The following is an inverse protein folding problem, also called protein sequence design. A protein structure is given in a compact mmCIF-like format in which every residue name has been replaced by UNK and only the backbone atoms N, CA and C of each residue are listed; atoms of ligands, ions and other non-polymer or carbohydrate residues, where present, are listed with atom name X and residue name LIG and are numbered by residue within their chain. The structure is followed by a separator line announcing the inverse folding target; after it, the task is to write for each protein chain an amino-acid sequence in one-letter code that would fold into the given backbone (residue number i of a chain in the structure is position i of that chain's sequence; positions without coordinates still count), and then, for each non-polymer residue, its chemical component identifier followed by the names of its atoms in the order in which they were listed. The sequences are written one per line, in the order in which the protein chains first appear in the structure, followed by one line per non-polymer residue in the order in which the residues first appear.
data_IF_403481928598
#
_entry.id   IF_403481928598
#
_cell.length_a   1.000
_cell.length_b   1.000
_cell.length_c   1.000
_cell.angle_alpha   90.00
_cell.angle_beta   90.00
_cell.angle_gamma   90.00
#
_symmetry.space_group_name_H-M   'P 1'
#
loop_
_entity.id
_entity.type
_entity.pdbx_description
1 polymer ?
#
# COMPACT_ATOMS: atom_id res chain seq x y z
N UNK A 1 5.37 3.60 -18.39
CA UNK A 1 5.17 2.99 -17.47
C UNK A 1 5.93 2.06 -16.67
N UNK A 2 6.26 2.33 -15.41
CA UNK A 2 6.94 1.27 -14.01
C UNK A 2 5.74 0.63 -13.53
N UNK A 3 5.90 -0.65 -13.90
CA UNK A 3 4.87 -1.18 -12.67
C UNK A 3 5.86 -1.58 -11.47
N UNK A 4 5.45 -0.63 -10.14
CA UNK A 4 6.03 -1.02 -8.63
C UNK A 4 5.28 -2.39 -7.78
N UNK A 5 5.81 -3.28 -7.57
CA UNK A 5 5.67 -4.23 -6.49
C UNK A 5 6.08 -4.65 -5.56
N UNK A 6 5.62 -5.41 -4.64
CA UNK A 6 6.18 -5.78 -3.09
C UNK A 6 6.91 -7.65 -3.75
N UNK A 7 6.66 -7.74 -4.45
CA UNK A 7 7.69 -8.88 -4.75
C UNK A 7 8.15 -9.33 -5.83
N UNK A 8 9.50 -10.38 -5.81
CA UNK A 8 9.64 -10.30 -7.25
C UNK A 8 9.43 -12.01 -7.81
N UNK A 9 8.47 -12.41 -7.08
CA UNK A 9 8.12 -13.76 -7.89
C UNK A 9 6.88 -13.37 -8.34
N UNK A 10 6.52 -13.63 -9.59
CA UNK A 10 5.10 -13.75 -10.37
C UNK A 10 4.08 -14.49 -9.69
N UNK A 11 3.40 -14.54 -9.89
CA UNK A 11 1.73 -14.82 -10.10
C UNK A 11 1.80 -16.25 -11.01
N UNK A 12 1.19 -17.42 -11.42
CA UNK A 12 1.36 -17.82 -12.38
C UNK A 12 -0.40 -18.73 -12.13
N UNK A 13 -0.60 -18.19 -13.73
CA UNK A 13 -2.52 -18.19 -13.91
C UNK A 13 -2.56 -19.78 -13.72
N UNK A 14 -3.38 -20.06 -13.24
CA UNK A 14 -3.97 -21.54 -12.79
C UNK A 14 -5.09 -21.66 -14.00
N UNK A 15 -5.81 -21.03 -14.37
CA UNK A 15 -6.84 -20.68 -15.36
C UNK A 15 -7.05 -19.82 -16.38
N UNK A 16 -7.36 -19.40 -17.22
CA UNK A 16 -7.51 -18.47 -18.34
C UNK A 16 -8.24 -17.16 -17.19
N UNK A 17 -7.55 -15.73 -17.69
CA UNK A 17 -8.12 -14.55 -16.91
C UNK A 17 -8.54 -13.80 -17.50
N UNK A 18 -9.46 -13.08 -17.65
CA UNK A 18 -9.60 -12.11 -18.42
C UNK A 18 -9.74 -10.99 -17.95
N UNK A 19 -8.66 -10.19 -18.34
CA UNK A 19 -8.39 -8.69 -18.09
C UNK A 19 -8.36 -7.84 -18.84
N UNK A 20 -8.43 -6.32 -19.26
CA UNK A 20 -8.74 -5.60 -19.93
C UNK A 20 -7.31 -4.53 -20.59
N UNK A 21 -7.50 -4.09 -21.95
CA UNK A 21 -5.97 -3.36 -22.06
C UNK A 21 -7.15 -2.08 -23.04
N UNK A 22 -6.75 -1.09 -22.11
CA UNK A 22 -6.61 0.56 -22.83
C UNK A 22 -6.13 0.69 -23.87
N UNK A 23 -6.41 1.09 -25.22
CA UNK A 23 -6.15 1.35 -26.41
C UNK A 23 -6.82 2.51 -27.36
N UNK A 24 -5.65 3.36 -27.80
CA UNK A 24 -6.05 4.11 -29.42
C UNK A 24 -6.67 3.51 -29.70
N UNK A 25 -7.90 4.24 -30.73
CA UNK A 25 -8.81 3.82 -32.41
C UNK A 25 -8.25 4.85 -33.01
N UNK A 26 -8.00 4.60 -34.38
CA UNK A 26 -7.32 5.64 -35.19
C UNK A 26 -7.77 4.60 -36.69
N UNK A 27 -8.63 4.92 -37.82
CA UNK A 27 -9.28 4.57 -38.52
C UNK A 27 -9.45 3.02 -38.64
N UNK A 28 -9.89 2.52 -37.85
CA UNK A 28 -10.08 1.16 -37.40
C UNK A 28 -9.34 0.50 -37.01
N UNK A 29 -7.79 0.96 -37.10
CA UNK A 29 -6.77 0.34 -36.20
C UNK A 29 -6.68 0.24 -34.80
N UNK A 30 -5.92 -0.34 -33.31
CA UNK A 30 -5.68 -0.20 -32.33
C UNK A 30 -4.40 0.70 -32.17
N UNK A 31 -4.03 0.96 -31.41
CA UNK A 31 -2.38 1.61 -30.73
C UNK A 31 -2.11 1.62 -29.14
N UNK A 32 -1.37 1.28 -28.93
CA UNK A 32 -1.21 1.31 -27.10
C UNK A 32 -0.78 2.80 -26.75
N UNK A 33 -1.73 2.55 -25.77
CA UNK A 33 -2.07 4.54 -25.31
C UNK A 33 -1.20 5.06 -25.03
N UNK A 34 0.10 4.67 -24.76
CA UNK A 34 1.31 5.56 -24.14
C UNK A 34 2.50 5.88 -25.25
N UNK A 35 2.30 4.67 -26.32
CA UNK A 35 3.83 4.51 -27.43
C UNK A 35 3.39 4.77 -28.70
N UNK A 36 2.14 4.30 -28.95
CA UNK A 36 1.56 4.26 -30.14
C UNK A 36 1.85 3.04 -31.05
N UNK A 37 2.50 2.26 -30.81
CA UNK A 37 2.51 0.62 -30.71
C UNK A 37 1.12 0.58 -31.37
N UNK A 38 1.47 -0.45 -32.91
CA UNK A 38 -0.04 -1.52 -33.72
C UNK A 38 -0.36 -2.08 -32.56
N UNK A 39 -1.78 -2.23 -32.29
CA UNK A 39 -2.04 -3.92 -31.39
C UNK A 39 -2.88 -4.55 -32.18
N UNK A 40 -2.50 -5.78 -32.54
CA UNK A 40 -3.36 -6.62 -33.22
C UNK A 40 -4.18 -7.28 -32.35
N UNK A 41 -5.62 -7.66 -32.85
CA UNK A 41 -6.71 -8.23 -32.08
C UNK A 41 -6.38 -9.80 -32.29
N UNK A 42 -7.00 -10.59 -31.79
CA UNK A 42 -6.98 -12.34 -32.14
C UNK A 42 -5.46 -12.38 -32.32
N UNK A 43 -4.79 -11.79 -31.40
CA UNK A 43 -3.27 -12.37 -31.47
C UNK A 43 -2.61 -12.36 -29.84
N UNK A 44 -1.55 -12.51 -30.16
CA UNK A 44 -0.42 -12.85 -28.42
C UNK A 44 0.47 -11.51 -28.63
N UNK A 45 0.06 -10.69 -27.59
CA UNK A 45 0.67 -9.74 -27.79
C UNK A 45 1.80 -9.89 -26.81
N UNK A 46 3.22 -9.31 -27.05
CA UNK A 46 4.60 -9.39 -26.72
C UNK A 46 5.43 -7.97 -26.39
N UNK A 47 5.99 -7.76 -24.77
CA UNK A 47 6.59 -6.95 -24.82
C UNK A 47 7.99 -7.15 -25.90
N UNK A 48 8.43 -5.68 -26.51
CA UNK A 48 9.49 -5.33 -27.60
C UNK A 48 10.70 -5.54 -26.95
N UNK A 49 10.75 -5.66 -25.69
CA UNK A 49 12.11 -5.92 -24.98
C UNK A 49 12.27 -6.78 -23.70
N UNK A 50 13.27 -7.71 -23.49
CA UNK A 50 13.38 -8.32 -21.89
C UNK A 50 13.35 -7.49 -21.24
N UNK A 51 12.40 -7.49 -20.09
CA UNK A 51 12.19 -6.69 -19.05
C UNK A 51 13.17 -7.25 -18.12
N UNK A 52 13.58 -6.08 -17.22
CA UNK A 52 14.49 -6.17 -15.41
C UNK A 52 14.20 -6.15 -14.47
N UNK A 53 13.20 -6.91 -13.74
CA UNK A 53 12.73 -6.67 -12.25
C UNK A 53 13.89 -6.19 -11.24
N UNK A 54 13.96 -4.46 -10.98
CA UNK A 54 15.29 -4.37 -10.40
C UNK A 54 14.71 -4.01 -8.96
N UNK A 55 15.59 -3.74 -7.98
CA UNK A 55 15.23 -3.35 -6.65
C UNK A 55 15.49 -1.82 -6.89
N UNK A 56 14.84 -0.77 -6.89
CA UNK A 56 15.07 0.93 -6.83
C UNK A 56 15.41 1.04 -5.03
N UNK A 57 16.77 1.42 -5.12
CA UNK A 57 17.00 2.63 -3.89
C UNK A 57 15.53 2.81 -3.27
N UNK A 58 14.31 2.94 -3.11
CA UNK A 58 13.09 3.12 -2.41
C UNK A 58 12.32 1.63 -2.18
N UNK A 59 13.16 1.07 -1.79
CA UNK A 59 12.45 0.11 -0.60
C UNK A 59 11.36 -0.91 -1.91
N UNK A 60 11.07 -0.76 -3.21
CA UNK A 60 10.02 -1.98 -3.88
C UNK A 60 10.71 -1.68 -5.16
N UNK A 61 10.43 -2.90 -6.07
CA UNK A 61 10.63 -3.45 -7.03
C UNK A 61 9.72 -2.83 -7.87
N UNK A 62 10.92 -2.96 -9.23
CA UNK A 62 10.07 -2.14 -10.22
C UNK A 62 10.49 -3.02 -11.25
N UNK A 63 9.16 -2.70 -12.29
CA UNK A 63 9.38 -3.94 -13.35
C UNK A 63 9.71 -2.28 -14.40
N UNK A 64 11.24 -2.64 -15.08
CA UNK A 64 10.73 -1.96 -16.73
C UNK A 64 11.15 -2.25 -17.80
N UNK A 65 10.39 -2.27 -18.41
CA UNK A 65 9.62 -2.25 -19.76
C UNK A 65 9.87 -3.99 -19.76
N UNK A 66 9.94 -4.94 -20.83
CA UNK A 66 9.26 -6.65 -21.28
C UNK A 66 8.24 -6.81 -20.20
N UNK A 67 7.17 -5.89 -20.37
CA UNK A 67 5.80 -6.66 -20.05
C UNK A 67 4.91 -5.80 -20.62
N UNK A 68 3.70 -6.46 -20.45
CA UNK A 68 2.39 -5.38 -20.89
C UNK A 68 1.18 -5.50 -19.81
N UNK A 69 1.39 -3.94 -19.85
CA UNK A 69 0.32 -3.50 -18.43
C UNK A 69 -1.28 -3.79 -19.65
N UNK A 70 -2.16 -4.13 -18.41
CA UNK A 70 -3.54 -4.55 -18.24
C UNK A 70 -4.22 -4.00 -17.54
N UNK A 71 -5.25 -3.81 -17.16
CA UNK A 71 -6.32 -3.40 -15.75
C UNK A 71 -6.84 -4.55 -15.65
N UNK A 72 -7.52 -4.86 -14.45
CA UNK A 72 -8.27 -5.96 -14.00
C UNK A 72 -9.66 -5.38 -13.60
N UNK A 73 -10.09 -4.08 -13.97
CA UNK A 73 -11.20 -3.40 -14.11
C UNK A 73 -11.59 -2.49 -15.04
N UNK A 74 -12.82 -2.34 -15.66
CA UNK A 74 -13.24 -1.16 -17.07
C UNK A 74 -13.38 -0.22 -16.37
N UNK A 75 -12.80 0.43 -15.17
CA UNK A 75 -13.52 1.64 -14.83
C UNK A 75 -12.53 2.59 -15.61
N UNK A 76 -13.45 4.03 -16.00
CA UNK A 76 -12.86 5.09 -16.40
C UNK A 76 -11.70 5.82 -15.35
N UNK A 77 -10.38 5.60 -15.85
CA UNK A 77 -9.04 6.11 -15.44
C UNK A 77 -8.65 7.29 -15.97
N UNK A 78 -9.53 8.27 -16.14
CA UNK A 78 -9.62 9.63 -16.75
C UNK A 78 -8.61 9.27 -18.60
N UNK A 79 -9.38 7.99 -19.22
CA UNK A 79 -8.39 7.87 -20.25
C UNK A 79 -9.69 8.33 -21.37
N UNK A 80 -9.97 9.91 -21.76
CA UNK A 80 -10.95 10.35 -22.90
C UNK A 80 -10.36 9.79 -23.94
N UNK A 81 -11.41 9.22 -24.81
CA UNK A 81 -10.79 8.72 -26.13
C UNK A 81 -10.50 7.43 -26.40
N UNK A 82 -10.01 6.41 -25.32
CA UNK A 82 -9.84 5.36 -25.31
C UNK A 82 -10.90 4.23 -25.56
N UNK A 83 -10.71 2.98 -25.67
CA UNK A 83 -11.27 1.82 -26.28
C UNK A 83 -10.55 1.14 -25.29
N UNK A 84 -11.53 0.21 -24.73
CA UNK A 84 -11.34 -0.66 -24.05
C UNK A 84 -11.61 -2.37 -24.29
N UNK A 85 -10.24 -3.18 -24.54
CA UNK A 85 -10.49 -4.61 -25.09
C UNK A 85 -10.18 -5.34 -24.56
N UNK A 86 -10.93 -6.62 -24.25
CA UNK A 86 -10.80 -7.65 -23.65
C UNK A 86 -9.78 -8.13 -23.89
N UNK A 87 -8.84 -8.55 -23.15
CA UNK A 87 -7.93 -9.65 -23.33
C UNK A 87 -7.45 -10.52 -22.18
N UNK A 88 -6.66 -11.63 -22.25
CA UNK A 88 -7.26 -12.71 -21.41
C UNK A 88 -5.08 -13.22 -21.83
N UNK A 89 -5.20 -13.44 -19.99
CA UNK A 89 -4.00 -14.01 -19.70
C UNK A 89 -4.13 -15.49 -19.68
N UNK A 90 -3.20 -16.39 -20.55
CA UNK A 90 -3.63 -17.38 -20.77
C UNK A 90 -2.86 -18.63 -19.17
N UNK A 91 -3.84 -19.28 -19.06
CA UNK A 91 -3.20 -20.38 -18.38
C UNK A 91 -1.53 -20.89 -18.40
N UNK A 92 -1.06 -21.25 -17.10
CA UNK A 92 0.53 -21.10 -17.38
C UNK A 92 1.40 -19.62 -17.38
N UNK A 93 1.01 -18.88 -17.81
CA UNK A 93 1.64 -17.60 -17.90
C UNK A 93 1.81 -16.88 -16.87
N UNK A 94 2.87 -16.15 -16.27
CA UNK A 94 3.61 -15.24 -15.67
C UNK A 94 3.15 -14.43 -15.12
N UNK A 95 2.51 -13.56 -14.13
CA UNK A 95 1.90 -12.32 -14.35
C UNK A 95 1.97 -11.30 -12.41
N UNK A 96 2.06 -10.31 -12.38
CA UNK A 96 2.41 -9.62 -11.43
C UNK A 96 0.96 -8.69 -10.96
N UNK A 97 0.78 -8.15 -9.79
CA UNK A 97 -0.50 -7.77 -9.57
C UNK A 97 0.37 -6.61 -8.75
N UNK A 98 -0.38 -5.21 -9.06
CA UNK A 98 -0.05 -3.90 -8.42
C UNK A 98 -0.97 -3.91 -7.16
N UNK A 99 -0.04 -3.22 -6.02
CA UNK A 99 -0.77 -3.42 -5.06
C UNK A 99 -1.75 -2.44 -4.75
N UNK A 100 -2.60 -1.61 -5.88
CA UNK A 100 -3.72 -0.93 -5.94
C UNK A 100 -5.04 -2.07 -6.67
N UNK A 101 -4.76 -3.18 -6.63
CA UNK A 101 -5.14 -4.53 -7.11
C UNK A 101 -6.22 -3.80 -8.62
N UNK A 102 -5.39 -2.67 -9.55
CA UNK A 102 -5.95 -2.19 -10.98
C UNK A 102 -5.13 -2.68 -11.76
N UNK A 103 -4.19 -2.65 -11.92
CA UNK A 103 -3.46 -3.29 -13.27
C UNK A 103 -2.06 -4.55 -12.68
N UNK A 104 -2.11 -4.86 -13.94
CA UNK A 104 -1.23 -6.53 -13.72
C UNK A 104 -0.42 -5.86 -14.79
N UNK A 105 0.85 -6.75 -14.86
CA UNK A 105 1.84 -7.04 -15.87
C UNK A 105 1.99 -8.17 -16.36
N UNK A 106 2.22 -8.51 -17.85
CA UNK A 106 2.36 -9.66 -18.50
C UNK A 106 3.34 -9.92 -19.30
N UNK A 107 4.02 -11.21 -19.62
CA UNK A 107 4.80 -11.48 -20.57
C UNK A 107 4.25 -11.45 -21.88
N UNK A 108 3.17 -12.37 -21.98
CA UNK A 108 2.17 -12.44 -22.49
C UNK A 108 0.84 -11.93 -22.27
N UNK A 109 0.16 -11.47 -23.73
CA UNK A 109 -1.23 -11.15 -23.03
C UNK A 109 -2.20 -11.63 -24.24
N UNK A 110 -3.25 -12.41 -24.82
CA UNK A 110 -4.13 -12.38 -26.05
C UNK A 110 -4.86 -11.02 -25.98
N UNK A 111 -5.08 -10.36 -27.28
CA UNK A 111 -5.94 -9.18 -27.17
C UNK A 111 -7.15 -9.89 -27.85
N UNK A 112 -7.96 -9.85 -27.58
CA UNK A 112 -9.32 -9.99 -27.94
C UNK A 112 -9.75 -8.46 -29.65
N UNK A 113 -10.90 -9.17 -29.78
CA UNK A 113 -11.52 -7.79 -30.89
C UNK A 113 -12.93 -7.35 -29.87
N UNK A 114 -12.68 -7.89 -28.97
CA UNK A 114 -14.27 -7.51 -27.79
C UNK A 114 -13.85 -6.58 -27.31
N UNK A 115 -14.59 -5.23 -27.86
CA UNK A 115 -14.79 -3.90 -26.89
C UNK A 115 -16.00 -4.08 -25.98
N UNK A 116 -15.44 -3.49 -24.96
CA UNK A 116 -15.95 -3.56 -23.30
C UNK A 116 -16.50 -1.85 -22.83
N UNK A 117 -17.66 -1.97 -22.93
CA UNK A 117 -18.27 -0.79 -22.92
C UNK A 117 -18.85 -0.27 -21.20
N UNK A 118 -19.54 -1.96 -20.44
CA UNK A 118 -19.88 -1.78 -19.45
C UNK A 118 -18.51 -2.38 -18.15
N UNK A 119 -19.00 -1.46 -17.10
CA UNK A 119 -18.61 -2.63 -16.17
C UNK A 119 -18.38 -3.26 -15.51
N UNK A 120 -17.04 -3.76 -15.58
CA UNK A 120 -16.18 -5.38 -15.49
C UNK A 120 -14.99 -4.87 -14.69
N UNK A 121 -14.98 -5.96 -13.84
CA UNK A 121 -13.61 -6.33 -12.55
C UNK A 121 -13.34 -7.75 -13.08
N UNK A 122 -12.00 -8.51 -13.20
CA UNK A 122 -11.38 -9.27 -13.08
C UNK A 122 -11.20 -9.95 -11.46
N UNK A 123 -11.65 -11.35 -11.65
CA UNK A 123 -11.64 -11.82 -9.62
C UNK A 123 -10.61 -12.95 -10.23
N UNK A 124 -9.50 -12.43 -8.84
CA UNK A 124 -8.70 -12.24 -8.29
C UNK A 124 -8.48 -13.28 -7.09
N UNK A 125 -9.63 -13.96 -6.76
CA UNK A 125 -9.52 -14.34 -5.45
C UNK A 125 -8.95 -15.18 -4.87
N UNK A 126 -8.40 -16.08 -5.85
CA UNK A 126 -7.30 -17.59 -6.03
C UNK A 126 -6.38 -17.21 -5.56
N UNK A 127 -5.79 -15.48 -6.09
CA UNK A 127 -4.18 -15.42 -6.03
C UNK A 127 -3.95 -15.06 -4.66
N UNK A 128 -4.88 -13.86 -4.82
CA UNK A 128 -5.05 -13.33 -3.33
C UNK A 128 -4.98 -14.22 -2.43
N UNK A 129 -5.57 -15.69 -2.32
CA UNK A 129 -5.50 -16.11 -0.70
C UNK A 129 -4.30 -17.36 -1.20
N UNK A 130 -3.41 -17.49 -1.81
CA UNK A 130 -2.45 -17.93 -1.72
C UNK A 130 -1.23 -16.62 -1.49
N UNK A 131 -1.41 -15.44 -1.85
CA UNK A 131 -0.42 -14.30 -1.58
C UNK A 131 -0.61 -14.73 -0.14
N UNK A 132 -1.88 -14.23 1.08
CA UNK A 132 -1.83 -14.28 2.27
C UNK A 132 -1.27 -15.35 2.58
N UNK A 133 -1.74 -17.09 2.17
CA UNK A 133 -1.23 -17.95 2.75
C UNK A 133 0.37 -17.99 2.90
N UNK A 134 0.84 -17.85 2.05
CA UNK A 134 2.52 -17.28 1.76
C UNK A 134 3.01 -16.48 1.75
N UNK A 135 2.42 -15.46 2.81
CA UNK A 135 3.13 -14.18 3.37
C UNK A 135 3.71 -14.49 4.53
N UNK A 136 4.76 -13.88 5.35
CA UNK A 136 5.53 -13.47 6.11
C UNK A 136 4.77 -14.11 7.54
N UNK A 137 5.05 -14.84 8.22
CA UNK A 137 4.81 -15.42 9.45
C UNK A 137 5.07 -14.56 10.66
N UNK A 138 4.66 -14.73 11.79
CA UNK A 138 5.29 -14.23 13.09
C UNK A 138 4.92 -15.10 14.06
N UNK A 139 4.84 -14.64 15.49
CA UNK A 139 4.60 -15.69 16.51
C UNK A 139 2.82 -16.32 16.15
N UNK A 140 3.11 -17.31 16.49
CA UNK A 140 1.62 -18.16 16.68
C UNK A 140 0.82 -18.19 15.14
N UNK A 141 1.96 -18.34 14.20
CA UNK A 141 1.35 -18.89 12.95
C UNK A 141 0.85 -17.27 12.54
N UNK A 142 0.70 -16.35 12.83
CA UNK A 142 -0.44 -14.97 12.43
C UNK A 142 0.45 -14.95 11.38
N UNK A 143 -0.27 -14.63 10.12
CA UNK A 143 0.84 -13.99 8.99
C UNK A 143 0.08 -12.24 8.83
N UNK A 144 1.12 -11.73 8.11
CA UNK A 144 0.46 -9.98 7.38
C UNK A 144 -0.22 -10.81 6.40
N UNK A 145 -1.44 -9.41 6.00
CA UNK A 145 -3.05 -9.76 5.62
C UNK A 145 -4.17 -10.61 6.85
N UNK A 146 -4.04 -10.69 7.80
CA UNK A 146 -4.57 -11.57 8.96
C UNK A 146 -5.32 -9.62 9.29
N UNK A 147 -6.73 -10.67 9.32
CA UNK A 147 -7.65 -9.15 10.46
C UNK A 147 -7.18 -9.55 12.06
N UNK A 148 -7.45 -8.12 12.58
CA UNK A 148 -7.33 -8.48 14.29
C UNK A 148 -8.56 -7.80 14.13
N UNK A 149 -8.86 -8.85 15.25
CA UNK A 149 -10.10 -8.52 15.75
C UNK A 149 -10.54 -7.81 17.27
N UNK A 150 -11.81 -7.63 17.50
CA UNK A 150 -12.10 -6.61 18.82
C UNK A 150 -11.68 -7.14 20.02
N UNK A 151 -12.11 -8.60 19.86
CA UNK A 151 -11.58 -9.32 21.03
C UNK A 151 -9.96 -9.86 20.92
N UNK A 152 -9.15 -9.28 20.46
CA UNK A 152 -7.70 -9.44 20.19
C UNK A 152 -7.38 -10.70 19.26
N UNK A 153 -7.68 -11.23 18.98
CA UNK A 153 -7.68 -12.46 17.92
C UNK A 153 -7.43 -12.14 16.45
N UNK A 154 -6.21 -13.08 15.89
CA UNK A 154 -6.29 -12.78 14.85
C UNK A 154 -6.71 -13.71 13.95
N UNK A 155 -7.35 -13.62 12.30
CA UNK A 155 -8.37 -14.38 11.29
C UNK A 155 -7.98 -14.30 9.87
N UNK A 156 -7.45 -15.64 9.81
CA UNK A 156 -6.82 -15.61 7.92
C UNK A 156 -8.29 -14.47 7.26
N UNK A 157 -8.30 -13.68 6.82
CA UNK A 157 -9.37 -13.22 5.66
C UNK A 157 -10.27 -14.13 4.82
N UNK A 158 -9.82 -15.01 4.28
CA UNK A 158 -10.61 -16.35 3.74
C UNK A 158 -11.55 -16.86 4.53
N UNK A 159 -11.03 -17.45 5.67
CA UNK A 159 -11.97 -18.10 7.27
C UNK A 159 -12.66 -17.29 7.99
N UNK A 160 -12.09 -15.88 7.51
CA UNK A 160 -13.07 -14.78 8.46
C UNK A 160 -15.18 -15.38 8.31
N UNK A 161 -15.45 -15.04 9.32
CA UNK A 161 -16.65 -15.34 9.40
C UNK A 161 -17.60 -14.48 10.11
N UNK A 162 -17.13 -13.96 11.50
CA UNK A 162 -17.84 -13.09 12.14
C UNK A 162 -16.81 -12.66 13.08
N UNK A 163 -17.09 -11.58 14.16
CA UNK A 163 -16.42 -10.66 14.73
C UNK A 163 -16.32 -9.05 13.99
N UNK A 164 -15.75 -8.01 15.02
CA UNK A 164 -15.50 -6.49 14.75
C UNK A 164 -14.25 -6.63 14.64
N UNK A 165 -13.62 -6.53 12.84
CA UNK A 165 -12.54 -5.97 12.25
C UNK A 165 -11.59 -4.89 12.66
N UNK A 166 -10.78 -4.56 13.17
CA UNK A 166 -9.95 -3.70 14.00
C UNK A 166 -8.96 -3.36 13.47
N UNK A 167 -8.34 -3.88 12.49
CA UNK A 167 -7.31 -4.04 12.18
C UNK A 167 -6.90 -5.08 10.95
N UNK A 168 -5.81 -4.94 10.31
CA UNK A 168 -4.66 -5.75 9.40
C UNK A 168 -3.37 -5.91 9.86
N UNK A 169 -2.90 -7.58 10.14
CA UNK A 169 -1.53 -7.62 10.42
C UNK A 169 -0.66 -6.53 9.09
N UNK A 170 0.18 -5.41 9.65
CA UNK A 170 1.41 -5.32 8.42
C UNK A 170 2.50 -5.80 8.34
N UNK A 171 3.01 -6.11 9.44
CA UNK A 171 4.48 -6.82 9.48
C UNK A 171 4.51 -6.87 11.49
N UNK A 172 6.04 -7.20 11.19
CA UNK A 172 5.99 -7.76 12.87
C UNK A 172 7.12 -7.15 13.52
N UNK A 173 7.13 -6.84 14.86
CA UNK A 173 8.02 -6.16 15.57
C UNK A 173 9.47 -7.01 15.53
N UNK A 174 10.37 -6.44 16.49
CA UNK A 174 11.99 -7.63 16.47
C UNK A 174 11.52 -8.59 16.89
N UNK A 175 10.27 -8.74 18.19
CA UNK A 175 10.45 -10.06 18.56
C UNK A 175 9.17 -10.89 17.92
N UNK A 176 9.07 -10.53 16.72
CA UNK A 176 7.82 -11.02 15.81
C UNK A 176 6.58 -11.64 16.25
N UNK A 177 6.21 -10.06 17.09
CA UNK A 177 4.97 -10.20 17.33
C UNK A 177 4.07 -9.11 16.17
N UNK A 178 2.61 -9.66 15.95
CA UNK A 178 2.02 -8.59 14.92
C UNK A 178 1.84 -7.41 15.48
N UNK A 179 1.85 -6.08 14.58
CA UNK A 179 1.79 -5.22 14.06
C UNK A 179 0.74 -5.16 13.14
N UNK A 180 -0.71 -4.55 13.53
CA UNK A 180 -1.68 -4.20 13.16
C UNK A 180 -1.73 -2.72 12.51
N UNK A 181 -2.37 -2.10 11.23
CA UNK A 181 -2.78 -0.94 10.61
C UNK A 181 -4.33 -0.91 11.40
N UNK A 182 -4.85 0.53 11.82
CA UNK A 182 -5.91 0.18 11.35
C UNK A 182 -6.89 0.49 10.19
N UNK A 183 -8.32 0.07 10.49
CA UNK A 183 -9.01 -0.09 8.75
C UNK A 183 -9.47 1.01 8.65
N UNK A 184 -9.46 2.68 8.80
CA UNK A 184 -9.33 3.50 8.79
C UNK A 184 -8.05 4.36 8.49
N UNK A 185 -7.94 5.18 7.67
CA UNK A 185 -6.85 6.02 7.48
C UNK A 185 -7.54 7.61 7.26
N UNK A 186 -6.48 8.71 7.47
CA UNK A 186 -7.18 10.01 7.29
C UNK A 186 -6.07 10.77 6.42
N UNK A 187 -6.71 11.79 5.46
CA UNK A 187 -5.34 12.58 4.86
C UNK A 187 -4.97 14.33 5.30
N UNK A 188 -4.21 14.05 6.05
CA UNK A 188 -4.22 14.70 6.95
C UNK A 188 -2.60 15.60 6.75
N UNK A 189 -2.48 16.96 7.11
CA UNK A 189 -1.35 17.41 6.95
C UNK A 189 -0.44 16.52 8.21
N UNK A 190 0.96 16.76 8.83
CA UNK A 190 1.62 16.54 9.83
C UNK A 190 1.47 17.31 10.97
N UNK A 191 1.35 19.01 10.15
CA UNK A 191 1.70 19.70 11.32
C UNK A 191 0.20 20.54 10.75
N UNK A 192 -0.51 21.38 11.65
CA UNK A 192 -0.76 22.82 11.13
C UNK A 192 0.06 24.12 10.81
N UNK A 193 -0.18 24.58 9.36
CA UNK A 193 0.64 25.72 9.39
C UNK A 193 0.92 26.94 10.10
N UNK A 194 -0.20 27.24 11.43
CA UNK A 194 -0.14 28.56 11.93
C UNK A 194 0.96 28.68 13.00
N UNK A 195 1.86 27.18 13.00
CA UNK A 195 2.57 27.08 14.54
C UNK A 195 4.12 26.76 14.15
N UNK A 196 4.51 27.02 12.88
CA UNK A 196 6.09 26.38 12.40
C UNK A 196 6.75 27.36 13.44
N UNK A 197 7.00 28.32 14.10
CA UNK A 197 7.53 29.23 15.14
C UNK A 197 7.75 28.61 16.13
N UNK A 198 7.22 27.42 16.59
CA UNK A 198 6.88 27.04 18.32
C UNK A 198 6.95 25.62 18.44
N UNK A 199 7.34 24.79 17.12
CA UNK A 199 7.68 23.35 17.34
C UNK A 199 9.53 24.04 17.68
N UNK A 200 10.13 23.20 18.98
CA UNK A 200 11.64 23.79 19.42
C UNK A 200 12.05 22.11 18.54
N UNK A 201 13.29 22.53 18.38
CA UNK A 201 14.40 22.21 18.07
C UNK A 201 14.89 20.37 18.72
N UNK A 202 13.95 20.37 19.86
CA UNK A 202 14.50 19.62 20.76
C UNK A 202 14.45 17.66 20.31
N UNK A 203 14.03 17.60 18.97
CA UNK A 203 13.52 16.33 18.71
C UNK A 203 14.52 15.56 17.95
N UNK A 204 15.73 14.93 18.53
CA UNK A 204 16.79 14.54 17.32
C UNK A 204 16.65 12.70 17.55
N UNK A 205 15.43 12.29 16.31
CA UNK A 205 15.73 10.72 16.22
C UNK A 205 16.97 10.31 15.72
N UNK A 206 17.31 9.43 15.63
CA UNK A 206 18.36 8.55 14.75
C UNK A 206 17.48 7.98 13.38
N UNK A 207 17.23 9.23 12.38
CA UNK A 207 16.72 8.64 11.59
C UNK A 207 16.97 8.24 10.16
N UNK A 208 17.18 6.96 10.41
CA UNK A 208 17.99 5.80 9.30
C UNK A 208 15.97 4.83 9.13
N UNK A 209 15.84 4.63 7.49
CA UNK A 209 14.63 3.66 7.32
C UNK A 209 14.99 3.05 8.50
N UNK A 210 15.69 2.71 9.07
CA UNK A 210 15.66 1.14 10.17
C UNK A 210 14.93 1.49 11.71
N UNK A 211 14.42 2.74 11.48
CA UNK A 211 14.01 3.36 13.12
C UNK A 211 12.41 2.44 13.03
N UNK A 212 11.90 1.89 14.04
CA UNK A 212 10.54 0.58 14.02
C UNK A 212 10.27 0.86 15.49
N UNK A 213 10.51 2.45 16.51
CA UNK A 213 10.22 2.61 17.27
C UNK A 213 8.86 4.04 17.33
N UNK A 214 7.85 3.76 16.21
CA UNK A 214 6.99 4.55 16.11
C UNK A 214 5.86 4.71 18.16
N UNK A 215 5.66 4.21 18.53
CA UNK A 215 4.89 4.02 19.95
C UNK A 215 5.94 5.11 20.61
N UNK A 216 6.73 4.70 20.57
CA UNK A 216 8.02 5.76 21.44
C UNK A 216 7.95 7.03 20.87
N UNK A 217 8.01 7.08 19.67
CA UNK A 217 7.77 8.77 19.13
C UNK A 217 6.62 9.36 19.44
N UNK A 218 5.66 8.44 19.18
CA UNK A 218 4.40 9.15 19.76
C UNK A 218 4.29 9.37 20.96
N UNK A 219 4.36 8.31 22.06
CA UNK A 219 4.29 9.10 23.69
C UNK A 219 5.50 10.23 23.79
N UNK A 220 6.78 10.28 23.25
CA UNK A 220 7.64 11.20 22.98
C UNK A 220 7.00 12.76 22.83
N UNK A 221 6.38 12.75 21.27
CA UNK A 221 5.78 13.80 20.95
C UNK A 221 4.47 14.24 21.43
N UNK A 222 3.95 13.29 22.26
CA UNK A 222 2.34 13.61 22.78
C UNK A 222 3.16 14.16 24.59
N UNK A 223 4.23 13.83 25.09
CA UNK A 223 4.68 14.05 26.65
C UNK A 223 5.68 15.66 26.32
N UNK A 224 5.59 16.66 25.28
CA UNK A 224 6.35 17.80 25.18
C UNK A 224 5.91 18.91 26.02
N UNK A 225 6.33 19.60 26.25
CA UNK A 225 5.73 20.65 26.76
C UNK A 225 4.68 21.42 25.76
N UNK A 226 5.45 21.58 24.58
CA UNK A 226 5.09 22.27 23.41
C UNK A 226 4.00 21.68 22.59
N UNK A 227 3.53 20.69 23.16
CA UNK A 227 2.46 19.23 22.61
C UNK A 227 1.25 20.48 22.58
N UNK A 228 0.08 20.22 21.96
CA UNK A 228 -1.05 21.01 21.46
C UNK A 228 -1.60 20.09 20.15
N UNK A 229 -2.71 19.28 20.48
CA UNK A 229 -3.84 18.52 19.47
C UNK A 229 -3.93 19.57 18.44
N UNK A 230 -4.35 20.21 18.29
CA UNK A 230 -4.47 21.27 16.98
C UNK A 230 -3.58 21.90 16.27
N UNK A 231 -1.88 21.45 16.70
CA UNK A 231 -1.19 21.64 16.05
C UNK A 231 -0.40 20.18 15.24
N UNK A 232 -0.25 19.59 16.24
CA UNK A 232 0.49 18.06 16.01
C UNK A 232 -0.71 16.71 15.58
N UNK A 233 -2.06 17.20 14.41
CA UNK A 233 -2.89 16.73 13.84
C UNK A 233 -2.79 15.44 13.42
N UNK A 234 -1.63 15.00 12.53
CA UNK A 234 -1.34 13.39 12.35
C UNK A 234 -1.33 12.44 13.76
N UNK A 235 -0.27 12.82 14.63
CA UNK A 235 -0.23 12.45 15.65
C UNK A 235 -1.20 12.05 16.94
N UNK A 236 -2.23 12.89 16.80
CA UNK A 236 -3.40 13.51 17.33
C UNK A 236 -4.21 12.43 16.93
N UNK A 237 -4.36 12.21 15.81
CA UNK A 237 -5.08 11.39 14.80
C UNK A 237 -4.83 10.05 15.29
N UNK A 238 -3.64 9.35 15.17
CA UNK A 238 -3.53 7.88 15.59
C UNK A 238 -3.77 7.95 17.36
N UNK A 239 -3.47 8.88 18.55
CA UNK A 239 -3.37 8.83 19.53
C UNK A 239 -4.59 8.60 19.94
N UNK A 240 -5.88 9.45 19.25
CA UNK A 240 -7.27 9.30 19.69
C UNK A 240 -8.21 8.15 18.79
N UNK A 241 -7.36 7.57 17.93
CA UNK A 241 -8.11 6.66 17.31
C UNK A 241 -8.71 5.55 18.02
N UNK A 242 -9.53 5.20 18.12
CA UNK A 242 -10.27 4.16 18.83
C UNK A 242 -11.46 2.93 18.08
N UNK A 243 -11.48 1.89 18.16
CA UNK A 243 -12.38 0.87 17.50
C UNK A 243 -12.54 0.10 18.78
N UNK A 244 -13.89 -0.91 18.92
CA UNK A 244 -14.39 -1.94 19.63
C UNK A 244 -12.98 -2.51 20.32
N UNK A 245 -12.95 -2.82 21.22
CA UNK A 245 -12.24 -3.49 21.91
C UNK A 245 -10.33 -2.33 22.24
N UNK A 246 -10.76 -1.17 21.58
CA UNK A 246 -9.19 -0.48 21.89
C UNK A 246 -9.93 0.79 22.52
N UNK A 247 -8.86 1.73 22.87
CA UNK A 247 -9.44 3.19 23.62
C UNK A 247 -8.38 3.58 22.89
N UNK A 248 -8.61 5.23 23.27
CA UNK A 248 -7.41 5.99 22.66
C UNK A 248 -6.16 6.07 23.62
N UNK A 249 -5.06 6.06 22.51
CA UNK A 249 -3.76 6.05 23.52
C UNK A 249 -2.89 4.41 22.82
N UNK A 250 -3.86 3.57 22.40
CA UNK A 250 -3.85 2.39 22.43
C UNK A 250 -2.69 2.03 20.95
N UNK A 251 -3.32 3.33 19.96
CA UNK A 251 -3.16 3.37 18.92
C UNK A 251 -2.07 4.05 17.96
N UNK A 252 -1.01 4.13 17.63
CA UNK A 252 0.80 5.04 17.26
C UNK A 252 0.30 5.25 16.23
N UNK A 253 1.72 6.46 15.88
CA UNK A 253 1.97 6.68 14.27
C UNK A 253 2.81 6.13 13.72
N UNK A 254 2.92 5.42 13.11
CA UNK A 254 4.80 4.52 12.80
C UNK A 254 5.52 5.54 12.45
N UNK A 255 6.47 4.89 12.41
CA UNK A 255 8.10 5.35 12.67
C UNK A 255 8.54 5.48 10.95
N UNK A 256 9.55 5.69 10.38
CA UNK A 256 9.69 5.44 9.34
C UNK A 256 10.47 4.12 8.83
N UNK A 257 11.06 3.40 9.16
CA UNK A 257 11.06 1.52 9.18
C UNK A 257 9.67 1.18 9.10
N UNK A 258 8.76 1.15 10.10
CA UNK A 258 7.53 0.77 10.06
C UNK A 258 6.63 1.07 9.08
N UNK A 259 6.69 2.47 8.52
CA UNK A 259 6.13 2.68 6.95
C UNK A 259 6.71 2.28 6.09
N UNK A 260 8.12 1.82 6.21
CA UNK A 260 8.68 0.69 4.95
C UNK A 260 8.17 -0.46 4.62
N UNK A 261 8.06 -0.94 6.17
CA UNK A 261 7.60 -2.53 6.45
C UNK A 261 5.79 -2.27 5.83
N UNK A 262 4.94 -1.41 6.31
CA UNK A 262 3.67 -1.26 5.82
C UNK A 262 3.98 -0.93 4.06
N UNK A 263 4.68 -0.18 3.49
CA UNK A 263 4.41 0.28 2.06
C UNK A 263 5.11 -1.41 1.32
N UNK A 264 5.92 -2.18 2.00
CA UNK A 264 6.41 -3.52 1.22
C UNK A 264 5.46 -4.59 1.15
N UNK A 265 4.23 -4.48 2.11
CA UNK A 265 3.35 -5.30 2.38
C UNK A 265 1.92 -4.70 1.38
N UNK A 266 1.82 -3.59 1.48
CA UNK A 266 0.75 -2.83 0.60
C UNK A 266 -0.48 -3.95 -0.05
N UNK A 267 0.39 -4.75 -1.18
CA UNK A 267 -0.47 -5.33 -1.64
C UNK A 267 -1.91 -6.64 -0.89
N UNK A 268 -0.73 -7.43 -0.13
CA UNK A 268 -1.75 -8.32 1.00
C UNK A 268 -2.56 -7.12 1.89
N UNK A 269 -2.13 -5.73 2.32
CA UNK A 269 -2.88 -5.05 3.28
C UNK A 269 -3.96 -5.03 2.31
N UNK A 270 -3.84 -4.19 1.03
CA UNK A 270 -4.98 -3.92 0.71
C UNK A 270 -5.90 -4.86 -0.21
N UNK A 271 -5.84 -6.23 -0.04
CA UNK A 271 -6.43 -7.41 -0.71
C UNK A 271 -7.17 -7.57 0.54
N UNK A 272 -6.52 -7.69 1.90
CA UNK A 272 -7.66 -7.82 2.86
C UNK A 272 -8.27 -6.60 3.25
N UNK A 273 -7.91 -5.45 2.69
CA UNK A 273 -8.82 -4.52 3.00
C UNK A 273 -10.31 -4.68 1.95
N UNK A 274 -10.23 -4.89 0.76
CA UNK A 274 -11.12 -5.09 -0.06
C UNK A 274 -11.70 -6.06 0.37
N UNK A 275 -11.23 -7.42 0.57
CA UNK A 275 -12.28 -8.28 0.84
C UNK A 275 -12.82 -8.05 2.26
N UNK A 276 -13.28 -7.58 2.88
CA UNK A 276 -13.98 -7.13 4.07
C UNK A 276 -14.68 -5.60 3.55
N UNK A 277 -14.70 -5.08 2.19
CA UNK A 277 -15.70 -4.02 1.68
C UNK A 277 -14.68 -2.43 2.72
N UNK A 278 -13.86 -2.65 3.28
CA UNK A 278 -13.35 -1.51 4.11
C UNK A 278 -12.26 -0.89 2.18
N UNK A 279 -12.32 0.66 2.75
CA UNK A 279 -11.38 1.25 1.30
C UNK A 279 -9.77 0.74 1.77
N UNK A 280 -9.13 0.57 0.36
CA UNK A 280 -8.05 0.29 0.32
C UNK A 280 -7.13 1.60 0.35
N UNK A 281 -5.85 1.70 0.65
CA UNK A 281 -5.08 2.46 0.74
C UNK A 281 -4.51 3.17 -0.63
N UNK A 282 -5.07 4.77 -0.47
CA UNK A 282 -4.36 5.21 -1.99
C UNK A 282 -2.98 5.28 -2.60
N UNK A 283 -2.21 4.16 -3.14
CA UNK A 283 -1.21 4.20 -4.12
C UNK A 283 -0.28 5.99 -4.32
N UNK A 284 -1.38 6.57 -4.92
CA UNK A 284 -1.10 8.04 -5.02
C UNK A 284 -0.66 8.49 -3.99
N UNK A 285 -0.89 8.72 -3.11
CA UNK A 285 -0.53 9.51 -1.67
C UNK A 285 0.54 9.00 -0.79
N UNK A 286 1.29 9.66 0.22
CA UNK A 286 2.32 9.40 1.10
C UNK A 286 1.97 9.16 2.70
N UNK A 287 3.21 8.24 2.77
CA UNK A 287 2.33 7.69 4.45
C UNK A 287 3.58 8.72 5.60
N UNK A 288 2.70 9.22 6.27
CA UNK A 288 3.84 10.11 7.41
C UNK A 288 3.79 9.00 8.22
N UNK A 289 5.11 9.70 8.85
CA UNK A 289 5.63 8.95 9.83
C UNK A 289 5.98 9.98 11.17
N UNK A 290 6.22 8.85 12.20
CA UNK A 290 6.22 9.49 13.54
C UNK A 290 8.16 10.14 14.03
N UNK A 291 8.40 9.69 12.87
CA UNK A 291 10.06 9.89 12.71
C UNK A 291 10.22 11.56 12.28
N UNK A 292 11.04 12.40 13.19
CA UNK A 292 11.59 13.54 13.29
C UNK A 292 13.26 13.30 12.78
N UNK A 293 13.17 14.61 12.13
CA UNK A 293 14.72 14.99 11.54
C UNK A 293 15.23 16.81 12.18
N UNK A 294 16.67 16.71 12.13
CA UNK A 294 16.81 18.45 12.12
C UNK A 294 17.41 18.41 11.28
N UNK A 295 17.61 19.10 9.58
CA UNK A 295 18.25 19.89 8.86
C UNK A 295 18.93 20.82 9.45
N UNK A 296 19.83 21.56 9.82
CA UNK A 296 20.38 22.54 10.52
C UNK A 296 19.23 23.25 11.68
N UNK A 297 18.44 24.05 11.60
CA UNK A 297 17.62 24.74 12.25
C UNK A 297 15.81 24.34 11.80
N UNK A 298 16.18 23.83 10.72
CA UNK A 298 14.98 23.35 10.22
C UNK A 298 14.25 21.66 10.70
N UNK A 299 13.15 21.91 11.47
CA UNK A 299 12.54 20.16 11.57
C UNK A 299 12.14 19.82 10.85
N UNK A 300 12.45 18.61 10.27
CA UNK A 300 11.73 17.71 9.33
C UNK A 300 11.05 16.77 9.77
N UNK A 301 9.80 15.99 9.19
CA UNK A 301 9.28 14.44 9.53
C UNK A 301 9.93 13.57 7.98
N UNK A 302 9.70 12.61 8.23
CA UNK A 302 9.90 11.57 7.17
C UNK A 302 8.38 11.44 6.61
N UNK A 303 8.85 10.57 5.84
CA UNK A 303 7.61 10.16 4.88
C UNK A 303 8.22 8.74 4.33
N UNK A 304 7.05 7.49 3.55
CA UNK A 304 7.30 7.21 2.53
C UNK A 304 5.80 7.68 1.28
N UNK A 305 7.08 7.36 0.23
CA UNK A 305 5.66 7.30 -0.99
C UNK A 305 5.31 6.05 -0.87
N UNK A 306 3.74 5.62 -1.20
CA UNK A 306 3.39 4.83 -0.95
C UNK A 306 3.22 3.69 -2.35
N UNK A 307 3.52 4.65 -3.82
CA UNK A 307 3.49 4.05 -4.99
C UNK A 307 5.21 3.37 -5.17
N UNK A 308 5.73 4.26 -4.27
CA UNK A 308 7.75 3.75 -5.01
C UNK A 308 8.24 3.34 -3.71
N UNK A 309 8.11 2.94 -2.60
CA UNK A 309 8.36 2.59 -1.33
C UNK A 309 9.69 4.01 -1.00
N UNK A 310 10.08 4.60 -1.96
CA UNK A 310 10.99 5.42 -1.28
C UNK A 310 10.56 6.59 0.06
N UNK A 311 11.36 6.89 0.87
CA UNK A 311 11.22 7.61 1.80
C UNK A 311 12.08 8.88 1.33
N UNK A 312 11.35 9.86 2.04
CA UNK A 312 12.07 11.21 1.99
C UNK A 312 11.79 12.17 3.28
N UNK A 313 12.62 13.08 3.84
CA UNK A 313 12.45 14.10 4.41
C UNK A 313 11.81 15.34 3.79
N UNK A 314 10.89 16.13 4.76
CA UNK A 314 10.13 17.33 4.52
C UNK A 314 10.26 18.12 5.60
N UNK A 315 10.33 19.55 5.64
CA UNK A 315 10.63 20.88 6.27
C UNK A 315 9.18 20.77 6.53
N UNK A 316 8.77 20.83 8.07
CA UNK A 316 7.06 21.36 8.03
C UNK A 316 6.65 22.33 7.12
N UNK A 317 7.24 23.17 7.06
CA UNK A 317 6.67 24.14 6.20
C UNK A 317 6.16 24.01 5.31
N UNK A 318 6.08 22.59 4.53
CA UNK A 318 5.19 21.81 3.20
C UNK A 318 4.45 22.26 3.54
N UNK A 319 2.97 22.17 3.33
CA UNK A 319 1.60 21.80 3.89
C UNK A 319 1.44 20.39 2.81
N UNK A 320 1.79 19.36 2.59
CA UNK A 320 1.44 18.10 2.17
C UNK A 320 0.35 17.76 3.16
N UNK A 321 -1.04 17.09 2.60
CA UNK A 321 -1.44 16.34 3.16
C UNK A 321 -1.51 14.57 2.57
N UNK A 322 -0.52 13.99 3.54
CA UNK A 322 -0.19 12.56 3.61
C UNK A 322 -1.52 11.66 4.43
N UNK A 323 -1.30 10.51 3.77
CA UNK A 323 -1.98 9.35 4.45
C UNK A 323 -1.35 9.33 6.12
N UNK A 324 -2.43 9.08 7.33
CA UNK A 324 -2.19 9.02 8.72
C UNK A 324 -2.60 7.53 8.81
N UNK A 325 -1.86 6.73 9.19
CA UNK A 325 -2.18 5.19 9.57
C UNK A 325 -2.09 4.71 11.22
N UNK A 326 -2.85 4.52 11.87
CA UNK A 326 -2.85 4.28 13.20
C UNK A 326 -2.32 2.80 12.83
N UNK A 327 -1.29 2.62 14.11
CA UNK A 327 -0.51 1.11 14.40
C UNK A 327 -1.35 0.90 15.67
N UNK A 328 -1.14 -0.36 15.86
CA UNK A 328 -1.54 -0.59 17.30
C UNK A 328 -0.41 -2.28 17.10
N UNK A 329 0.28 -2.40 18.23
CA UNK A 329 1.14 -3.69 18.47
C UNK A 329 0.62 -4.18 19.21
N UNK A 330 0.84 -5.80 19.05
CA UNK A 330 0.09 -6.76 20.16
C UNK A 330 1.11 -6.66 21.62
N UNK A 331 -0.14 -6.21 22.28
CA UNK A 331 0.03 -6.05 24.07
C UNK A 331 -0.05 -7.93 24.73
N UNK A 332 1.11 -8.59 24.92
CA UNK A 332 0.77 -9.63 25.79
C UNK A 332 0.95 -8.74 27.19
N UNK A 333 -0.84 -8.66 27.41
CA UNK A 333 -0.76 -8.69 29.36
C UNK A 333 -0.60 -9.15 29.98
N UNK A 334 0.29 -10.18 29.83
CA UNK A 334 1.10 -11.19 31.08
C UNK A 334 2.92 -10.32 31.31
N UNK A 335 2.84 -9.17 30.51
CA UNK A 335 4.28 -8.56 31.11
C UNK A 335 4.31 -7.33 31.89
N UNK A 336 2.76 -7.05 31.91
CA UNK A 336 2.31 -5.93 32.82
C UNK A 336 1.71 -5.99 34.17
N UNK A 337 2.83 -7.02 34.99
CA UNK A 337 2.83 -7.49 36.24
C UNK A 337 4.04 -7.61 37.08
#
# INVERSE_FOLDING_TARGET
MCLYIDNTKPFVAKSDITVYKYVSKNNGKYYTACRHYPVNTNEVMKPDKKGDISLKADNKYCIYGGVIHACTTTFDNGFEHKVCLKAVIRKGTEFYIQDDLKDVAVKELYITDEEVTDKRSTDLTEYLEDAINNAESGNNGVKIGYYRLSNGNFVNPFEYKEGTIIGVVAFFDKNSNPVSIGVKSERLPWLKKIFFNKVSSDILYDDTVEDMDGMRHTKDILSKKTYDPNIFVAVEYCNTYSTEGTKPGDWYMPAIGECVKITQNMLIINMSLSKSGFAMFDMSSTLWSSSECCVGADPQSWYCNMYTGACYMVSYGRLYSGCVCPCLSFIDEKCTQ
#
